data_IF_059350645408
#
_entry.id   IF_059350645408
#
_cell.length_a   1.000
_cell.length_b   1.000
_cell.length_c   1.000
_cell.angle_alpha   90.00
_cell.angle_beta   90.00
_cell.angle_gamma   90.00
#
_symmetry.space_group_name_H-M   'P 1'
#
loop_
_entity.id
_entity.type
_entity.pdbx_description
1 polymer ?
#
# COMPACT_ATOMS: atom_id res chain seq x y z
N UNK A 1 51.12 25.53 17.96
CA UNK A 1 49.97 24.54 19.22
C UNK A 1 48.99 25.06 18.42
N UNK A 2 48.54 26.25 18.69
CA UNK A 2 46.76 27.08 17.81
C UNK A 2 46.80 26.30 16.12
N UNK A 3 47.38 26.38 15.41
CA UNK A 3 47.75 26.33 14.23
C UNK A 3 47.36 24.54 13.69
N UNK A 4 48.50 23.87 15.20
CA UNK A 4 47.90 22.44 14.89
C UNK A 4 46.69 21.67 15.47
N UNK A 5 45.86 22.54 16.24
CA UNK A 5 44.86 21.99 17.02
C UNK A 5 43.92 22.46 15.69
N UNK A 6 43.65 23.71 15.11
CA UNK A 6 42.85 24.09 14.16
C UNK A 6 42.80 23.21 12.81
N UNK A 7 44.18 22.59 12.14
CA UNK A 7 44.22 21.55 11.45
C UNK A 7 43.45 20.31 11.52
N UNK A 8 44.14 20.17 12.92
CA UNK A 8 43.03 18.22 13.52
C UNK A 8 42.22 18.79 13.19
N UNK A 9 41.59 19.82 13.81
CA UNK A 9 39.44 19.81 13.95
C UNK A 9 39.51 20.09 12.47
N UNK A 10 40.03 20.57 11.45
CA UNK A 10 39.07 20.53 10.59
C UNK A 10 39.33 19.03 9.67
N UNK A 11 40.65 18.42 10.18
CA UNK A 11 40.63 17.13 9.15
C UNK A 11 39.65 15.77 10.09
N UNK A 12 39.19 16.19 11.39
CA UNK A 12 37.91 15.58 12.24
C UNK A 12 36.84 15.99 11.60
N UNK A 13 36.64 16.81 11.38
CA UNK A 13 35.19 17.54 10.80
C UNK A 13 34.99 16.98 9.33
N UNK A 14 36.02 17.22 8.69
CA UNK A 14 36.10 16.26 7.39
C UNK A 14 35.69 14.92 7.24
N UNK A 15 36.74 14.60 7.84
CA UNK A 15 36.32 13.15 8.59
C UNK A 15 35.28 12.40 8.51
N UNK A 16 34.01 13.16 9.50
CA UNK A 16 33.05 13.36 9.84
C UNK A 16 32.01 13.78 9.13
N UNK A 17 32.47 14.69 8.41
CA UNK A 17 31.01 15.04 7.08
C UNK A 17 31.20 13.80 6.06
N UNK A 18 32.60 13.36 5.77
CA UNK A 18 32.71 11.96 4.92
C UNK A 18 31.98 11.10 5.16
N UNK A 19 32.08 10.82 6.33
CA UNK A 19 30.94 10.02 7.16
C UNK A 19 29.91 10.24 6.88
N UNK A 20 28.91 10.78 7.43
CA UNK A 20 27.17 11.63 6.87
C UNK A 20 26.95 11.48 5.66
N UNK A 21 28.32 12.27 4.98
CA UNK A 21 27.87 11.99 3.33
C UNK A 21 27.72 10.49 2.91
N UNK A 22 28.85 9.24 3.20
CA UNK A 22 28.51 8.26 2.62
C UNK A 22 27.43 7.79 3.36
N UNK A 23 27.25 7.50 4.59
CA UNK A 23 25.68 7.19 5.35
C UNK A 23 24.97 7.65 4.68
N UNK A 24 24.83 8.95 3.78
CA UNK A 24 23.23 9.34 2.94
C UNK A 24 23.13 9.01 2.00
N UNK A 25 24.12 8.91 1.14
CA UNK A 25 24.12 7.98 0.18
C UNK A 25 24.49 6.27 -0.18
N UNK A 26 24.53 5.67 0.72
CA UNK A 26 23.94 4.21 1.11
C UNK A 26 22.66 3.97 1.36
N UNK A 27 22.14 5.04 2.35
CA UNK A 27 20.76 5.10 2.78
C UNK A 27 19.92 4.94 1.56
N UNK A 28 20.41 6.48 0.72
CA UNK A 28 19.73 6.76 -0.55
C UNK A 28 19.47 5.33 -1.62
N UNK A 29 20.42 4.76 -2.29
CA UNK A 29 20.84 3.79 -2.70
C UNK A 29 19.99 2.38 -2.33
N UNK A 30 19.50 2.12 -0.74
CA UNK A 30 18.35 1.57 -0.68
C UNK A 30 17.16 1.59 -0.63
N UNK A 31 16.83 3.00 -0.79
CA UNK A 31 15.96 3.91 -0.63
C UNK A 31 15.04 3.69 -2.45
N UNK A 32 16.16 4.16 -3.10
CA UNK A 32 15.95 4.07 -4.61
C UNK A 32 17.36 3.05 -5.24
N UNK A 33 16.86 1.74 -5.22
CA UNK A 33 17.62 0.60 -6.04
C UNK A 33 17.81 0.85 -7.30
N UNK A 34 17.41 1.57 -8.26
CA UNK A 34 17.05 2.23 -9.38
C UNK A 34 17.42 3.37 -9.94
N UNK A 35 18.13 3.75 -10.97
CA UNK A 35 17.99 5.38 -11.51
C UNK A 35 16.83 6.51 -11.27
N UNK A 36 17.09 7.61 -10.65
CA UNK A 36 15.64 8.09 -10.56
C UNK A 36 15.46 8.84 -11.66
N UNK A 37 16.59 9.48 -12.45
CA UNK A 37 16.05 10.19 -14.02
C UNK A 37 15.83 8.84 -14.69
N UNK A 38 15.01 8.20 -14.73
CA UNK A 38 14.05 6.71 -15.89
C UNK A 38 13.00 7.24 -15.93
N UNK A 39 12.31 7.75 -17.08
CA UNK A 39 10.92 7.93 -16.85
C UNK A 39 9.71 6.91 -16.47
N UNK A 40 9.31 7.25 -15.65
CA UNK A 40 8.10 6.60 -15.92
C UNK A 40 7.14 6.01 -16.62
N UNK A 41 7.17 5.03 -17.01
CA UNK A 41 5.78 4.52 -18.27
C UNK A 41 4.36 3.91 -17.56
N UNK A 42 3.23 4.20 -18.25
CA UNK A 42 2.02 4.08 -17.92
C UNK A 42 1.38 3.81 -19.59
N UNK A 43 0.42 2.56 -19.80
CA UNK A 43 0.13 3.17 -21.31
C UNK A 43 -1.35 3.47 -21.44
N UNK A 44 -1.34 4.50 -21.88
CA UNK A 44 -2.47 5.87 -22.75
C UNK A 44 -3.54 4.57 -23.08
N UNK A 45 -3.94 3.47 -23.74
CA UNK A 45 -4.81 2.52 -24.41
C UNK A 45 -6.17 2.80 -23.61
N UNK A 46 -5.99 2.81 -21.87
CA UNK A 46 -7.35 2.45 -21.35
C UNK A 46 -7.36 4.28 -21.10
N UNK A 47 -7.40 5.03 -20.59
CA UNK A 47 -6.86 6.24 -20.64
C UNK A 47 -7.45 6.88 -21.49
N UNK A 48 -8.36 8.19 -21.12
CA UNK A 48 -8.90 9.25 -21.86
C UNK A 48 -7.81 10.60 -21.54
N UNK A 49 -6.66 10.82 -22.84
CA UNK A 49 -5.84 11.55 -22.65
C UNK A 49 -5.62 12.79 -23.29
N UNK A 50 -5.22 13.88 -22.50
CA UNK A 50 -5.87 15.21 -22.76
C UNK A 50 -4.66 15.54 -22.83
N UNK A 51 -4.04 16.63 -24.08
CA UNK A 51 -2.47 17.22 -24.08
C UNK A 51 -3.38 18.74 -23.59
N UNK A 52 -2.54 19.29 -22.83
CA UNK A 52 -2.52 20.54 -22.09
C UNK A 52 -1.33 21.10 -21.92
N UNK A 53 -1.22 22.18 -21.81
CA UNK A 53 0.44 23.22 -21.52
C UNK A 53 0.65 23.34 -20.16
N UNK A 54 1.78 23.39 -19.48
CA UNK A 54 2.12 24.22 -18.10
C UNK A 54 2.69 25.36 -18.92
N UNK A 55 2.05 26.68 -17.94
CA UNK A 55 2.91 27.54 -18.56
C UNK A 55 2.65 28.57 -16.79
N UNK A 56 4.21 29.31 -16.88
CA UNK A 56 4.08 30.07 -15.50
C UNK A 56 3.64 29.20 -14.30
N UNK A 57 4.46 28.28 -14.25
CA UNK A 57 3.46 26.54 -13.08
C UNK A 57 1.98 26.77 -13.28
N UNK A 58 0.98 27.32 -14.41
CA UNK A 58 -0.04 26.67 -14.45
C UNK A 58 -0.62 26.29 -15.57
N UNK A 59 -1.69 25.54 -15.05
CA UNK A 59 -2.67 24.47 -16.38
C UNK A 59 -4.02 24.80 -16.35
N UNK A 60 -4.60 24.97 -17.57
CA UNK A 60 -6.29 25.52 -17.70
C UNK A 60 -6.69 23.69 -17.51
N UNK A 61 -7.57 23.82 -16.53
CA UNK A 61 -7.94 22.02 -16.56
C UNK A 61 -9.51 22.17 -17.65
N UNK A 62 -9.85 21.34 -18.54
CA UNK A 62 -11.07 22.03 -19.11
C UNK A 62 -12.63 21.38 -17.95
N UNK A 63 -13.56 22.74 -17.74
CA UNK A 63 -14.43 22.60 -17.32
C UNK A 63 -15.41 21.36 -17.40
N UNK A 64 -14.85 20.10 -18.54
CA UNK A 64 -15.51 18.77 -18.65
C UNK A 64 -15.20 17.86 -17.63
N UNK A 65 -13.80 18.17 -16.96
CA UNK A 65 -13.11 17.28 -15.89
C UNK A 65 -13.61 17.92 -14.55
N UNK A 66 -14.33 16.42 -13.91
CA UNK A 66 -15.02 16.78 -13.07
C UNK A 66 -14.79 15.90 -11.85
N UNK A 67 -15.14 15.63 -10.50
CA UNK A 67 -14.45 15.01 -9.36
C UNK A 67 -15.02 13.68 -9.49
N UNK A 68 -15.54 13.09 -10.44
CA UNK A 68 -15.95 11.40 -10.89
C UNK A 68 -14.87 11.20 -11.81
N UNK A 69 -13.30 11.86 -11.52
CA UNK A 69 -12.47 10.99 -12.46
C UNK A 69 -11.15 11.17 -11.48
N UNK A 70 -10.63 9.82 -11.67
CA UNK A 70 -8.70 9.37 -10.93
C UNK A 70 -7.73 10.15 -12.79
N UNK A 71 -7.59 10.93 -12.33
CA UNK A 71 -7.00 12.02 -12.50
C UNK A 71 -5.18 12.19 -12.31
N UNK A 72 -4.53 11.45 -13.85
CA UNK A 72 -3.31 11.67 -13.34
C UNK A 72 -2.22 12.90 -14.64
N UNK A 73 -1.42 13.83 -13.77
CA UNK A 73 -0.71 14.94 -14.97
C UNK A 73 0.85 14.02 -15.14
N UNK A 74 0.57 13.86 -16.17
CA UNK A 74 2.36 13.54 -16.75
C UNK A 74 3.07 14.79 -16.88
N UNK A 75 3.87 15.14 -16.30
CA UNK A 75 4.93 15.89 -16.34
C UNK A 75 6.51 15.61 -16.59
N UNK A 76 7.40 16.14 -17.05
CA UNK A 76 8.65 16.36 -17.51
C UNK A 76 9.18 17.08 -15.76
N UNK A 77 9.89 16.69 -15.20
CA UNK A 77 10.33 16.97 -13.54
C UNK A 77 11.81 16.96 -13.15
N UNK A 78 12.25 17.91 -12.81
CA UNK A 78 13.73 18.18 -12.97
C UNK A 78 14.41 18.41 -11.30
N UNK A 79 15.38 17.82 -10.52
CA UNK A 79 15.49 18.36 -9.00
C UNK A 79 16.04 19.63 -9.30
N UNK A 80 15.90 20.25 -8.09
CA UNK A 80 16.84 21.22 -7.75
C UNK A 80 18.20 21.12 -7.56
N UNK A 81 19.04 21.88 -7.29
CA UNK A 81 20.36 21.41 -6.44
C UNK A 81 20.08 21.06 -5.04
N UNK A 82 19.07 21.58 -4.23
CA UNK A 82 18.99 20.84 -3.21
C UNK A 82 18.15 20.04 -2.98
N UNK A 83 16.98 19.54 -4.07
CA UNK A 83 16.62 18.27 -4.31
C UNK A 83 17.56 16.92 -4.60
N UNK A 84 18.54 16.86 -5.00
CA UNK A 84 19.48 16.02 -4.74
C UNK A 84 19.97 15.00 -3.22
N UNK A 85 19.71 16.10 -2.62
CA UNK A 85 20.04 16.33 -1.17
C UNK A 85 18.87 15.58 -0.02
N UNK A 86 17.49 15.89 -0.45
CA UNK A 86 16.57 16.14 0.26
C UNK A 86 15.09 16.07 -0.56
N UNK A 87 14.24 15.61 0.31
CA UNK A 87 12.75 14.97 -0.58
C UNK A 87 12.29 16.23 -1.76
N UNK A 88 12.29 15.12 -2.98
CA UNK A 88 11.76 16.02 -4.18
C UNK A 88 10.14 16.22 -4.06
N UNK A 89 9.23 17.03 -4.89
CA UNK A 89 7.87 17.05 -5.04
C UNK A 89 7.62 18.17 -5.56
N UNK A 90 5.73 17.69 -5.97
CA UNK A 90 5.14 19.02 -6.53
C UNK A 90 3.73 19.25 -5.89
N UNK A 91 3.79 20.21 -5.00
CA UNK A 91 2.43 20.50 -4.83
C UNK A 91 1.56 21.40 -5.66
N UNK A 92 0.22 20.31 -5.75
CA UNK A 92 -1.03 20.64 -6.43
C UNK A 92 -1.71 21.57 -5.76
N UNK A 93 -2.75 23.47 -6.32
CA UNK A 93 -3.88 23.17 -6.09
C UNK A 93 -4.45 23.79 -6.51
N UNK A 94 -6.24 23.84 -6.44
CA UNK A 94 -6.93 24.25 -7.27
C UNK A 94 -8.01 24.92 -6.21
N UNK A 95 -8.38 26.17 -6.32
CA UNK A 95 -8.77 26.67 -5.03
C UNK A 95 -8.33 26.56 -4.16
N UNK A 96 -9.19 25.94 -3.02
CA UNK A 96 -8.66 26.12 -1.87
C UNK A 96 -8.63 24.57 -1.10
N UNK A 97 -8.37 23.73 -2.68
CA UNK A 97 -7.89 22.07 -2.26
C UNK A 97 -6.35 21.75 -2.78
N UNK A 98 -5.74 21.18 -1.90
CA UNK A 98 -4.48 21.13 -1.80
C UNK A 98 -3.75 20.12 -2.21
N UNK A 99 -2.67 19.66 -2.55
CA UNK A 99 -2.29 17.89 -2.55
C UNK A 99 -0.93 18.07 -3.24
N UNK A 100 0.33 17.05 -2.47
CA UNK A 100 1.39 17.07 -2.58
C UNK A 100 1.82 15.28 -2.81
N UNK A 101 2.56 15.44 -3.75
CA UNK A 101 3.27 14.41 -4.76
C UNK A 101 4.74 14.45 -4.52
N UNK A 102 5.29 13.48 -3.74
CA UNK A 102 6.82 13.12 -3.14
C UNK A 102 6.97 12.54 -4.35
N UNK A 103 8.59 12.83 -5.23
CA UNK A 103 9.57 12.02 -5.90
C UNK A 103 11.08 11.75 -5.29
N UNK A 104 11.49 10.88 -6.21
CA UNK A 104 12.91 10.61 -5.60
C UNK A 104 13.57 11.79 -5.29
N UNK A 105 14.63 11.66 -4.32
CA UNK A 105 15.98 12.84 -4.44
C UNK A 105 16.81 12.49 -5.56
N UNK A 106 16.66 13.54 -6.28
CA UNK A 106 17.51 13.97 -7.74
C UNK A 106 16.55 13.47 -8.60
N UNK A 107 15.42 13.55 -9.01
CA UNK A 107 14.72 13.49 -9.90
C UNK A 107 15.00 13.67 -11.20
N UNK A 108 14.80 13.48 -11.72
CA UNK A 108 15.15 14.03 -13.61
C UNK A 108 14.22 13.49 -14.54
N UNK A 109 13.23 13.67 -14.88
CA UNK A 109 12.14 12.80 -16.43
C UNK A 109 10.94 12.90 -15.70
N UNK A 110 9.84 12.29 -16.61
CA UNK A 110 8.81 12.21 -16.38
C UNK A 110 8.05 11.26 -15.18
N UNK A 111 7.19 12.03 -14.45
CA UNK A 111 6.29 11.43 -13.16
C UNK A 111 4.64 11.70 -13.56
N UNK A 112 3.79 11.28 -12.73
CA UNK A 112 2.56 11.00 -12.92
C UNK A 112 2.15 11.83 -11.50
N UNK A 113 1.03 12.86 -11.45
CA UNK A 113 1.43 14.26 -10.33
C UNK A 113 -0.17 13.69 -10.24
N UNK A 114 -0.76 13.22 -9.23
CA UNK A 114 -2.47 12.81 -9.20
C UNK A 114 -2.85 13.83 -8.39
N UNK A 115 -3.90 14.33 -9.35
CA UNK A 115 -4.73 15.59 -9.14
C UNK A 115 -6.41 15.30 -8.90
N UNK A 116 -6.45 13.85 -8.58
CA UNK A 116 -7.79 13.46 -8.31
C UNK A 116 -8.48 14.02 -7.83
N UNK A 117 -7.80 14.18 -5.77
CA UNK A 117 -8.52 14.22 -4.72
C UNK A 117 -8.78 16.16 -4.89
N UNK A 118 -8.26 17.06 -5.93
CA UNK A 118 -8.50 18.55 -5.59
C UNK A 118 -9.13 18.62 -6.66
N UNK A 119 -9.53 17.88 -7.77
CA UNK A 119 -10.71 18.12 -8.68
C UNK A 119 -12.16 18.64 -7.83
N UNK A 120 -12.99 19.31 -8.65
CA UNK A 120 -13.98 19.92 -8.21
C UNK A 120 -15.04 20.17 -9.68
N UNK A 121 -16.30 20.61 -9.70
CA UNK A 121 -16.95 21.28 -10.67
C UNK A 121 -16.80 22.26 -11.58
N UNK A 122 -16.93 22.35 -12.53
CA UNK A 122 -16.33 24.16 -13.30
C UNK A 122 -15.27 24.68 -13.84
N UNK A 123 -14.85 25.48 -14.52
CA UNK A 123 -13.26 25.95 -14.36
C UNK A 123 -12.57 25.92 -13.56
N UNK A 124 -11.75 25.38 -13.69
CA UNK A 124 -10.20 25.23 -12.71
C UNK A 124 -8.87 26.08 -13.19
N UNK A 125 -8.14 26.66 -12.23
CA UNK A 125 -6.85 26.57 -12.58
C UNK A 125 -6.37 25.95 -11.74
N UNK A 126 -5.05 24.72 -12.70
CA UNK A 126 -4.10 24.07 -11.42
C UNK A 126 -3.04 25.37 -11.28
N UNK A 127 -2.66 25.27 -10.46
CA UNK A 127 -1.37 26.04 -9.40
C UNK A 127 -0.07 24.98 -9.30
N UNK A 128 0.61 24.78 -9.90
CA UNK A 128 1.84 23.85 -9.49
C UNK A 128 2.83 24.61 -8.96
N UNK A 129 3.39 23.75 -7.48
CA UNK A 129 4.87 24.47 -6.77
C UNK A 129 5.72 23.10 -6.83
N UNK A 130 7.00 23.36 -7.34
CA UNK A 130 7.88 22.68 -7.61
C UNK A 130 8.23 22.45 -5.35
N UNK A 131 8.41 21.38 -4.76
CA UNK A 131 9.29 21.59 -3.25
C UNK A 131 10.39 20.64 -3.77
N UNK A 132 11.56 22.00 -4.16
CA UNK A 132 13.08 21.29 -4.33
C UNK A 132 13.32 20.55 -5.84
N UNK A 133 11.94 21.10 -6.53
CA UNK A 133 11.82 20.93 -8.29
C UNK A 133 11.40 21.64 -8.88
N UNK A 134 12.31 21.73 -9.88
CA UNK A 134 12.25 22.82 -11.12
C UNK A 134 11.01 21.79 -12.04
N UNK A 135 9.97 23.12 -12.70
CA UNK A 135 9.10 22.65 -13.60
C UNK A 135 8.78 24.15 -14.78
N UNK A 136 9.80 23.17 -15.62
CA UNK A 136 9.71 24.15 -16.68
C UNK A 136 8.11 24.33 -17.93
N UNK A 137 8.27 25.39 -18.44
CA UNK A 137 6.77 25.58 -20.03
C UNK A 137 6.91 24.71 -20.50
N UNK A 138 6.27 23.90 -20.54
CA UNK A 138 5.99 22.12 -21.30
C UNK A 138 4.49 21.71 -21.57
N UNK A 139 4.62 20.83 -23.23
CA UNK A 139 3.12 19.85 -23.18
C UNK A 139 3.58 18.86 -21.85
N UNK A 140 1.99 18.89 -21.27
CA UNK A 140 1.49 17.90 -20.23
C UNK A 140 0.11 17.32 -20.76
N UNK A 141 0.33 15.57 -20.27
CA UNK A 141 -0.39 14.96 -20.80
C UNK A 141 -1.48 14.74 -19.17
N UNK A 142 -2.46 14.91 -19.59
CA UNK A 142 -3.77 14.55 -18.31
C UNK A 142 -4.42 13.49 -18.53
N UNK A 143 -4.20 12.08 -17.93
CA UNK A 143 -4.76 11.01 -17.88
C UNK A 143 -5.65 10.46 -17.11
N UNK A 144 -6.69 10.20 -17.79
CA UNK A 144 -7.73 10.38 -17.03
C UNK A 144 -8.94 8.73 -16.87
N UNK A 145 -9.52 8.48 -15.64
CA UNK A 145 -10.04 7.11 -15.70
C UNK A 145 -11.70 7.67 -14.82
N UNK A 146 -12.30 7.27 -15.75
CA UNK A 146 -13.83 7.56 -15.12
C UNK A 146 -14.18 6.72 -13.94
N UNK A 147 -14.43 7.25 -13.04
CA UNK A 147 -14.84 6.12 -11.47
C UNK A 147 -16.27 6.13 -11.88
N UNK A 148 -16.20 4.91 -11.18
CA UNK A 148 -18.11 4.27 -10.66
C UNK A 148 -18.62 4.75 -9.49
N UNK A 149 -20.04 5.15 -9.91
CA UNK A 149 -20.69 5.40 -8.00
C UNK A 149 -20.92 4.02 -7.59
N UNK A 150 -19.90 4.35 -6.59
CA UNK A 150 -20.12 3.26 -5.65
C UNK A 150 -20.55 2.31 -4.67
N UNK A 151 -21.50 3.62 -4.33
CA UNK A 151 -22.67 3.49 -3.35
C UNK A 151 -23.44 2.48 -3.05
N UNK A 152 -23.81 1.45 -4.37
CA UNK A 152 -24.62 0.48 -4.30
C UNK A 152 -23.62 -0.80 -4.50
N UNK A 153 -22.15 -0.43 -4.58
CA UNK A 153 -21.84 -1.71 -5.10
C UNK A 153 -21.58 -2.82 -3.67
N UNK A 154 -21.60 -3.78 -3.74
CA UNK A 154 -20.90 -4.79 -3.21
C UNK A 154 -19.22 -5.11 -2.62
N UNK A 155 -18.96 -4.87 -1.73
CA UNK A 155 -17.55 -4.57 -1.97
C UNK A 155 -16.74 -6.18 -0.90
N UNK A 156 -15.87 -6.81 -1.79
CA UNK A 156 -15.06 -7.56 -0.21
C UNK A 156 -13.88 -7.55 -0.28
N UNK A 157 -13.04 -7.10 0.65
CA UNK A 157 -11.95 -6.95 0.88
C UNK A 157 -11.08 -8.12 1.26
N UNK A 158 -9.93 -8.71 0.75
CA UNK A 158 -9.90 -9.92 0.94
C UNK A 158 -7.89 -9.20 0.97
N UNK A 159 -7.63 -9.20 2.16
CA UNK A 159 -6.37 -8.85 3.12
C UNK A 159 -5.60 -11.12 3.50
N UNK A 160 -4.39 -10.51 3.08
CA UNK A 160 -3.30 -11.50 3.46
C UNK A 160 -3.28 -11.82 4.75
N UNK A 161 -2.69 -10.47 5.36
CA UNK A 161 -2.54 -10.56 6.97
C UNK A 161 -3.55 -9.64 8.08
N UNK A 162 -3.72 -9.65 9.44
CA UNK A 162 -4.06 -8.72 10.09
C UNK A 162 -3.45 -7.60 10.10
N UNK A 163 -3.79 -6.54 9.46
CA UNK A 163 -3.73 -5.03 9.24
C UNK A 163 -3.56 -4.75 7.54
N UNK A 164 -3.07 -5.75 6.83
CA UNK A 164 -3.53 -4.89 5.29
C UNK A 164 -4.64 -4.51 4.39
N UNK A 165 -6.06 -5.02 4.93
CA UNK A 165 -6.80 -4.70 4.85
C UNK A 165 -7.23 -2.94 4.93
N UNK A 166 -6.70 -2.02 6.21
CA UNK A 166 -6.25 -1.10 7.11
C UNK A 166 -5.60 -0.07 6.53
N UNK A 167 -4.58 -0.82 5.48
CA UNK A 167 -3.54 -0.41 5.57
C UNK A 167 -3.37 0.08 3.71
N UNK A 168 -4.52 -0.85 3.03
CA UNK A 168 -4.76 -0.45 1.20
C UNK A 168 -5.83 -0.19 1.39
N UNK A 169 -7.07 0.11 2.35
CA UNK A 169 -8.49 0.09 1.89
C UNK A 169 -9.23 0.46 3.09
N UNK A 170 -8.82 0.99 4.40
CA UNK A 170 -9.41 1.46 4.90
C UNK A 170 -10.45 3.10 4.73
N UNK A 171 -9.86 3.82 4.28
CA UNK A 171 -10.64 4.97 3.15
C UNK A 171 -11.72 4.93 2.58
N UNK A 172 -11.90 3.17 1.71
CA UNK A 172 -12.74 2.96 0.93
C UNK A 172 -13.70 2.01 1.57
N UNK A 173 -13.46 1.08 2.69
CA UNK A 173 -14.55 0.28 3.08
C UNK A 173 -14.97 1.36 4.13
N UNK A 174 -14.70 2.32 4.86
CA UNK A 174 -15.23 2.99 5.55
C UNK A 174 -16.36 4.01 5.24
N UNK A 175 -16.16 4.42 3.70
CA UNK A 175 -17.51 4.75 2.95
C UNK A 175 -18.46 3.80 2.68
N UNK A 176 -18.12 3.06 2.78
CA UNK A 176 -19.34 2.10 1.81
C UNK A 176 -19.88 0.98 2.55
N UNK A 177 -20.54 1.22 3.37
CA UNK A 177 -21.04 0.25 4.06
C UNK A 177 -21.57 -1.42 4.03
N UNK A 178 -21.85 -1.86 2.67
CA UNK A 178 -21.77 -2.73 1.94
C UNK A 178 -20.66 -3.55 1.96
N UNK A 179 -20.02 -3.82 2.74
CA UNK A 179 -18.56 -3.77 2.81
C UNK A 179 -18.30 -5.19 3.33
N UNK A 180 -17.68 -5.77 3.27
CA UNK A 180 -17.22 -7.42 3.91
C UNK A 180 -15.21 -7.28 3.96
N UNK A 181 -14.99 -7.20 5.14
CA UNK A 181 -13.21 -7.50 5.81
C UNK A 181 -13.06 -8.85 5.54
N UNK A 182 -12.15 -9.29 4.50
CA UNK A 182 -11.63 -10.83 4.71
C UNK A 182 -10.35 -10.91 4.80
N UNK A 183 -9.67 -11.42 5.86
CA UNK A 183 -8.13 -11.54 6.36
C UNK A 183 -7.58 -13.33 6.20
N UNK A 184 -7.22 -13.98 4.78
CA UNK A 184 -6.58 -15.49 5.20
C UNK A 184 -5.90 -15.47 6.28
N UNK A 185 -4.96 -14.69 6.61
CA UNK A 185 -4.36 -15.57 7.88
C UNK A 185 -4.50 -14.91 9.14
N UNK A 186 -4.10 -15.53 9.87
CA UNK A 186 -3.72 -15.52 11.35
C UNK A 186 -3.00 -14.18 11.85
N UNK A 187 -1.96 -14.77 11.18
CA UNK A 187 -1.09 -13.56 11.34
C UNK A 187 0.17 -13.56 12.72
N UNK A 188 0.07 -15.29 12.88
CA UNK A 188 1.13 -15.79 14.07
C UNK A 188 2.39 -15.70 13.80
N UNK A 189 3.37 -15.51 12.76
CA UNK A 189 4.60 -15.33 12.25
C UNK A 189 5.02 -13.87 12.33
N UNK A 190 6.46 -13.98 11.97
CA UNK A 190 7.01 -12.83 12.26
C UNK A 190 7.87 -12.15 13.40
N UNK A 191 8.51 -10.69 13.29
CA UNK A 191 9.00 -10.58 14.46
C UNK A 191 8.59 -10.97 16.06
N UNK A 192 9.68 -11.00 16.98
CA UNK A 192 9.34 -12.12 17.95
C UNK A 192 9.20 -10.26 19.32
N UNK A 193 8.26 -10.14 19.14
CA UNK A 193 7.64 -8.77 19.73
C UNK A 193 6.97 -9.25 20.85
N UNK A 194 6.73 -8.38 22.20
CA UNK A 194 6.75 -8.74 23.78
C UNK A 194 7.53 -9.88 24.18
N UNK A 195 8.70 -10.12 23.72
CA UNK A 195 9.58 -11.08 24.55
C UNK A 195 9.90 -10.81 25.99
N UNK A 196 9.59 -9.32 26.33
CA UNK A 196 9.55 -9.19 27.66
C UNK A 196 8.29 -9.72 28.49
N UNK A 197 7.11 -10.14 28.23
CA UNK A 197 6.27 -10.77 28.81
C UNK A 197 6.19 -12.47 28.13
N UNK A 198 6.81 -12.94 27.35
CA UNK A 198 6.82 -14.13 27.10
C UNK A 198 8.54 -15.12 27.20
N UNK A 199 8.62 -15.61 27.77
CA UNK A 199 9.87 -16.49 27.82
C UNK A 199 9.69 -17.83 26.76
N UNK A 200 8.51 -18.62 26.38
CA UNK A 200 7.99 -19.44 25.80
C UNK A 200 7.92 -19.04 25.19
N UNK A 201 8.34 -19.35 23.55
CA UNK A 201 8.41 -19.26 22.14
C UNK A 201 6.93 -19.57 21.78
N UNK A 202 6.36 -20.74 21.91
CA UNK A 202 5.41 -21.56 21.16
C UNK A 202 4.37 -20.55 21.84
N UNK A 203 4.34 -20.27 23.19
CA UNK A 203 2.99 -19.62 23.79
C UNK A 203 2.81 -18.27 23.69
N UNK A 204 4.11 -17.25 23.02
CA UNK A 204 4.09 -16.26 22.44
C UNK A 204 3.70 -15.69 21.08
N UNK A 205 3.75 -16.81 20.11
CA UNK A 205 3.55 -16.85 18.72
C UNK A 205 2.07 -17.39 18.92
N UNK A 206 1.69 -17.96 19.72
CA UNK A 206 0.08 -17.96 19.79
C UNK A 206 -0.77 -17.18 20.49
N UNK A 207 -0.20 -16.45 21.44
CA UNK A 207 -0.60 -14.92 22.19
C UNK A 207 -0.59 -14.19 20.82
N UNK A 208 0.45 -14.27 19.72
CA UNK A 208 0.74 -13.25 18.77
C UNK A 208 -0.81 -13.43 17.86
N UNK A 209 -0.94 -14.51 17.26
CA UNK A 209 -2.18 -15.10 16.18
C UNK A 209 -2.95 -14.66 17.18
N UNK A 210 -3.84 -14.72 18.12
CA UNK A 210 -4.63 -14.76 19.09
C UNK A 210 -5.04 -13.15 18.97
N UNK A 211 -4.24 -12.20 18.98
CA UNK A 211 -4.04 -10.44 18.96
C UNK A 211 -4.49 -10.12 17.62
N UNK A 212 -4.09 -10.78 16.78
CA UNK A 212 -3.77 -10.22 15.29
C UNK A 212 -4.88 -10.72 14.73
N UNK A 213 -5.59 -11.81 14.98
CA UNK A 213 -7.24 -12.25 14.97
C UNK A 213 -8.11 -11.47 15.06
N UNK A 214 -7.77 -11.07 16.59
CA UNK A 214 -8.61 -9.93 17.12
C UNK A 214 -8.69 -8.74 16.21
N UNK A 215 -7.37 -8.29 16.45
CA UNK A 215 -7.57 -7.39 15.52
C UNK A 215 -8.02 -7.42 13.79
N UNK A 216 -7.83 -7.99 13.37
CA UNK A 216 -8.62 -8.02 12.15
C UNK A 216 -10.17 -8.11 12.32
N UNK A 217 -10.95 -8.49 12.93
CA UNK A 217 -12.18 -8.73 13.34
C UNK A 217 -13.04 -7.72 13.82
N UNK A 218 -11.81 -6.76 14.65
CA UNK A 218 -12.49 -6.05 15.57
C UNK A 218 -12.17 -4.55 14.77
N UNK A 219 -11.26 -4.15 14.12
CA UNK A 219 -10.64 -3.16 13.94
C UNK A 219 -11.06 -2.20 12.56
N UNK A 220 -12.31 -3.35 11.84
CA UNK A 220 -12.63 -2.64 10.59
C UNK A 220 -14.32 -1.98 11.34
N UNK A 221 -14.41 -2.27 12.43
CA UNK A 221 -15.85 -1.70 13.56
C UNK A 221 -15.89 -0.62 13.68
N UNK A 222 -14.33 0.12 13.28
CA UNK A 222 -13.62 1.75 13.20
C UNK A 222 -14.03 2.15 12.33
N UNK A 223 -14.37 1.75 10.85
CA UNK A 223 -14.52 1.61 10.06
C UNK A 223 -16.14 1.86 9.28
N UNK A 224 -16.96 1.26 10.61
CA UNK A 224 -18.36 1.51 10.62
C UNK A 224 -18.81 0.25 9.59
N UNK A 225 -17.83 -1.08 9.95
CA UNK A 225 -18.35 -2.16 9.34
C UNK A 225 -18.90 -3.58 10.29
N UNK A 226 -19.64 -3.53 10.42
CA UNK A 226 -20.47 -4.69 10.93
C UNK A 226 -19.96 -5.82 11.06
N UNK A 227 -19.83 -6.36 12.79
CA UNK A 227 -19.14 -7.47 12.99
C UNK A 227 -19.25 -8.88 12.07
N UNK A 228 -20.58 -9.17 11.77
CA UNK A 228 -20.83 -9.83 10.88
C UNK A 228 -20.56 -10.20 9.31
N UNK A 229 -19.56 -8.87 9.09
CA UNK A 229 -19.31 -8.71 7.66
C UNK A 229 -17.67 -8.43 8.00
N UNK A 230 -17.13 -9.19 8.96
CA UNK A 230 -15.71 -9.08 9.20
C UNK A 230 -15.24 -10.33 9.30
N UNK A 231 -14.47 -11.14 9.04
CA UNK A 231 -13.91 -13.02 8.61
C UNK A 231 -12.55 -13.33 8.80
N UNK A 232 -11.91 -13.95 9.44
CA UNK A 232 -10.30 -14.14 9.38
C UNK A 232 -10.61 -15.51 9.37
N UNK A 233 -10.30 -16.27 8.12
CA UNK A 233 -10.27 -17.49 8.11
C UNK A 233 -8.96 -18.38 7.97
N UNK A 234 -8.00 -17.97 9.08
CA UNK A 234 -7.29 -18.70 10.58
C UNK A 234 -6.20 -19.89 9.71
N UNK A 235 -5.85 -19.40 8.62
CA UNK A 235 -4.48 -19.74 8.00
C UNK A 235 -3.32 -19.31 8.55
N UNK A 236 -2.29 -20.19 8.78
CA UNK A 236 -1.23 -19.73 9.57
C UNK A 236 0.18 -20.06 8.36
N UNK A 237 -0.28 -21.18 7.80
CA UNK A 237 1.10 -21.36 6.56
C UNK A 237 0.97 -20.16 5.52
N UNK A 238 2.57 -20.88 5.09
CA UNK A 238 3.26 -19.83 3.93
C UNK A 238 2.24 -20.15 2.19
N UNK A 239 1.41 -19.42 1.90
CA UNK A 239 0.41 -19.84 1.21
C UNK A 239 1.65 -20.14 -0.24
N UNK A 240 2.42 -19.74 -0.85
CA UNK A 240 3.35 -19.88 -1.70
C UNK A 240 3.82 -21.14 -1.35
N UNK A 241 4.19 -21.95 -0.69
CA UNK A 241 4.67 -23.14 -0.15
C UNK A 241 2.60 -24.01 -0.32
N UNK A 242 2.19 -23.30 -0.20
CA UNK A 242 0.79 -24.51 -0.04
C UNK A 242 0.26 -24.41 -1.41
N UNK A 243 1.02 -23.82 -2.06
CA UNK A 243 0.22 -23.82 -3.87
C UNK A 243 0.97 -24.72 -4.68
N UNK A 244 2.59 -24.64 -4.14
CA UNK A 244 3.35 -25.18 -5.01
C UNK A 244 3.68 -27.24 -4.37
N UNK A 245 3.12 -27.19 -3.25
CA UNK A 245 2.99 -28.77 -2.91
C UNK A 245 1.89 -29.01 -2.62
N UNK A 246 0.69 -28.36 -3.15
CA UNK A 246 -0.88 -28.70 -3.70
C UNK A 246 -0.56 -30.24 -3.49
N UNK A 247 -1.37 -30.94 -2.86
CA UNK A 247 -3.06 -30.93 -1.97
C UNK A 247 -1.86 -30.71 -0.45
N UNK A 248 -0.56 -30.82 -0.26
CA UNK A 248 0.11 -31.39 1.07
C UNK A 248 -0.67 -30.23 2.00
N UNK A 249 -0.97 -31.27 3.38
CA UNK A 249 -1.15 -30.50 4.70
C UNK A 249 -0.59 -29.89 5.22
N UNK A 250 -0.18 -28.70 6.14
CA UNK A 250 0.74 -27.77 6.00
C UNK A 250 0.06 -27.74 8.17
N UNK A 251 1.89 -27.49 8.90
CA UNK A 251 2.19 -27.24 9.84
C UNK A 251 2.33 -25.98 10.42
N UNK A 252 1.57 -25.37 11.63
CA UNK A 252 2.14 -23.80 11.63
C UNK A 252 3.62 -23.92 12.19
N UNK A 253 4.55 -23.16 11.33
CA UNK A 253 6.07 -23.07 11.69
C UNK A 253 6.46 -22.96 12.94
N UNK A 254 5.53 -21.76 13.97
CA UNK A 254 6.03 -21.40 14.88
C UNK A 254 5.52 -21.75 16.09
N UNK A 255 3.90 -22.21 15.74
CA UNK A 255 3.09 -22.82 16.94
C UNK A 255 3.24 -24.26 16.79
N UNK A 256 3.46 -24.67 16.08
CA UNK A 256 2.64 -26.14 16.03
C UNK A 256 1.18 -26.93 15.13
N UNK A 257 1.02 -25.71 15.69
CA UNK A 257 -0.59 -26.34 15.50
C UNK A 257 -0.74 -26.79 13.94
N UNK A 258 -1.61 -27.63 13.62
CA UNK A 258 -2.63 -28.27 12.17
C UNK A 258 -3.71 -27.67 12.14
N UNK A 259 -4.53 -27.43 13.32
CA UNK A 259 -5.53 -27.04 12.90
C UNK A 259 -6.15 -25.13 13.05
N UNK A 260 -6.70 -25.25 11.73
CA UNK A 260 -6.53 -23.78 11.59
C UNK A 260 -8.21 -23.06 12.21
N UNK A 261 -8.95 -24.14 12.92
CA UNK A 261 -10.07 -23.69 13.74
C UNK A 261 -9.51 -22.90 14.93
N UNK A 262 -8.16 -23.11 15.31
CA UNK A 262 -7.75 -22.50 16.46
C UNK A 262 -7.37 -20.99 16.67
N UNK A 263 -7.53 -20.20 15.58
CA UNK A 263 -8.04 -19.16 15.46
C UNK A 263 -9.24 -18.37 14.94
N UNK A 264 -9.74 -19.44 13.82
CA UNK A 264 -11.51 -18.99 13.50
C UNK A 264 -12.57 -19.04 14.57
N UNK A 265 -12.30 -20.08 15.80
CA UNK A 265 -13.55 -19.69 16.80
C UNK A 265 -13.16 -18.47 17.26
N UNK A 266 -12.47 -17.39 17.56
CA UNK A 266 -12.40 -16.00 17.20
C UNK A 266 -13.61 -15.34 16.58
N UNK A 267 -13.94 -15.68 15.55
CA UNK A 267 -14.75 -14.92 14.58
C UNK A 267 -16.51 -14.97 15.10
N UNK A 268 -17.10 -13.83 15.19
CA UNK A 268 -18.10 -13.56 15.43
C UNK A 268 -18.81 -13.93 14.14
N UNK A 269 -18.62 -13.50 13.07
CA UNK A 269 -19.66 -13.69 12.16
C UNK A 269 -20.31 -14.93 11.60
N UNK A 270 -21.29 -15.10 11.19
CA UNK A 270 -21.88 -16.44 11.09
C UNK A 270 -21.26 -17.17 9.74
N UNK A 271 -20.60 -16.20 8.88
CA UNK A 271 -20.31 -16.66 7.43
C UNK A 271 -18.90 -17.69 8.31
N UNK A 272 -18.70 -17.84 9.50
CA UNK A 272 -17.60 -19.17 9.53
C UNK A 272 -18.13 -20.64 9.31
N UNK A 273 -19.54 -20.25 9.54
CA UNK A 273 -20.04 -21.70 10.39
C UNK A 273 -20.24 -22.71 8.59
N UNK A 274 -19.61 -22.44 7.82
CA UNK A 274 -20.15 -23.12 6.83
C UNK A 274 -18.08 -23.71 6.11
N UNK A 275 -17.16 -22.68 6.98
CA UNK A 275 -16.08 -23.27 6.50
C UNK A 275 -15.36 -24.64 7.31
N UNK A 276 -14.90 -25.44 6.49
CA UNK A 276 -14.22 -26.46 6.81
C UNK A 276 -13.19 -26.33 5.94
N UNK A 277 -12.01 -27.38 6.25
CA UNK A 277 -11.00 -28.33 5.85
C UNK A 277 -9.28 -28.07 6.51
N UNK A 278 -8.34 -27.86 5.87
CA UNK A 278 -7.34 -28.23 6.64
C UNK A 278 -6.58 -27.42 6.42
N UNK A 279 -5.19 -27.05 6.60
CA UNK A 279 -4.12 -26.00 6.63
C UNK A 279 -3.60 -26.70 4.94
N UNK A 280 -4.35 -26.59 3.52
CA UNK A 280 -3.61 -26.84 2.44
C UNK A 280 -4.51 -25.50 1.42
N UNK A 281 -3.48 -26.13 0.36
CA UNK A 281 -4.06 -24.90 -0.91
C UNK A 281 -5.92 -25.45 -1.36
N UNK A 282 -6.27 -26.46 -0.97
CA UNK A 282 -7.78 -26.98 -2.02
C UNK A 282 -8.77 -26.32 -0.98
N UNK A 283 -8.28 -26.68 0.23
CA UNK A 283 -9.39 -26.16 1.53
C UNK A 283 -9.48 -24.21 1.10
N UNK A 284 -7.96 -23.92 1.51
CA UNK A 284 -8.24 -22.54 1.15
C UNK A 284 -9.21 -22.13 0.02
N UNK A 285 -8.64 -22.67 -1.79
CA UNK A 285 -9.75 -22.41 -2.42
C UNK A 285 -11.30 -22.59 -2.37
N UNK A 286 -11.76 -23.91 -2.08
CA UNK A 286 -12.88 -24.42 -1.36
C UNK A 286 -13.75 -23.25 -0.30
N UNK A 287 -12.73 -22.64 0.35
CA UNK A 287 -13.47 -21.79 1.42
C UNK A 287 -13.95 -20.36 0.86
N UNK A 288 -12.77 -19.79 0.10
CA UNK A 288 -13.02 -18.89 -1.03
C UNK A 288 -13.62 -19.19 -1.97
N UNK A 289 -14.18 -20.08 -2.74
CA UNK A 289 -15.21 -20.12 -3.66
C UNK A 289 -16.81 -20.52 -2.92
N UNK A 290 -16.53 -20.71 -1.55
CA UNK A 290 -18.02 -20.62 -0.78
C UNK A 290 -18.08 -19.58 -0.83
N UNK A 291 -17.43 -18.26 0.19
CA UNK A 291 -17.31 -16.72 0.17
C UNK A 291 -18.36 -16.59 -0.73
N UNK A 292 -17.05 -16.02 -2.31
CA UNK A 292 -17.67 -15.50 -3.31
C UNK A 292 -18.52 -16.27 -3.91
N UNK A 293 -19.35 -17.10 -4.09
CA UNK A 293 -20.49 -17.60 -4.48
C UNK A 293 -21.87 -16.89 -3.06
N UNK A 294 -21.39 -17.03 -2.04
CA UNK A 294 -22.57 -16.68 -1.13
C UNK A 294 -22.81 -15.17 -1.33
N UNK A 295 -21.55 -14.46 -1.20
CA UNK A 295 -21.28 -12.97 -0.98
C UNK A 295 -21.77 -12.50 -2.31
N UNK A 296 -21.27 -12.69 -3.48
CA UNK A 296 -21.19 -12.17 -4.80
C UNK A 296 -21.10 -10.73 -5.07
N UNK A 297 -19.77 -10.20 -4.97
CA UNK A 297 -19.18 -8.80 -4.61
C UNK A 297 -18.76 -8.04 -5.77
N UNK A 298 -19.81 -7.20 -6.52
CA UNK A 298 -19.05 -6.59 -7.37
C UNK A 298 -17.78 -6.12 -7.23
N UNK A 299 -17.23 -5.49 -6.45
CA UNK A 299 -15.95 -5.68 -6.12
C UNK A 299 -15.29 -6.04 -5.26
N UNK A 300 -13.98 -7.03 -5.55
CA UNK A 300 -12.79 -7.57 -4.86
C UNK A 300 -11.60 -6.75 -4.41
N UNK A 301 -11.18 -6.26 -3.17
CA UNK A 301 -9.95 -5.25 -3.30
C UNK A 301 -9.04 -6.62 -2.42
N UNK A 302 -7.98 -6.68 -3.28
CA UNK A 302 -7.18 -7.80 -3.22
C UNK A 302 -5.58 -7.43 -3.01
N UNK A 303 -4.32 -7.72 -2.96
CA UNK A 303 -2.92 -7.48 -3.88
C UNK A 303 -2.76 -7.09 -4.87
N UNK A 304 -2.15 -6.64 -5.57
CA UNK A 304 -1.70 -6.48 -7.25
C UNK A 304 -0.33 -7.36 -6.71
N UNK A 305 -0.20 -9.01 -7.51
CA UNK A 305 1.08 -9.52 -7.55
C UNK A 305 2.20 -9.14 -8.37
N UNK A 306 1.66 -8.44 -9.24
CA UNK A 306 3.02 -7.80 -10.43
C UNK A 306 3.54 -6.55 -9.56
N UNK A 307 3.09 -5.53 -8.80
CA UNK A 307 3.40 -4.66 -8.02
C UNK A 307 4.20 -4.79 -6.35
N UNK A 308 3.65 -6.40 -5.91
CA UNK A 308 4.20 -6.88 -4.39
C UNK A 308 5.23 -7.69 -4.60
N UNK A 309 5.59 -7.02 -3.54
CA UNK A 309 7.09 -7.60 -3.17
C UNK A 309 6.89 -9.12 -1.96
N UNK A 310 5.90 -8.86 -1.51
CA UNK A 310 5.40 -10.27 -0.53
C UNK A 310 4.94 -11.27 -0.99
N UNK A 311 5.59 -12.48 -0.81
CA UNK A 311 5.18 -14.04 -1.96
C UNK A 311 3.45 -13.99 -0.87
N UNK A 312 3.20 -14.47 -0.04
CA UNK A 312 2.00 -14.26 0.87
C UNK A 312 0.99 -13.39 -0.33
N UNK A 313 1.07 -12.33 -0.61
CA UNK A 313 0.13 -11.34 -0.60
C UNK A 313 -0.50 -11.85 -2.13
N UNK A 314 0.75 -11.81 -3.43
CA UNK A 314 1.11 -12.49 -4.12
C UNK A 314 0.10 -13.66 -4.51
N UNK A 315 0.17 -14.52 -3.77
CA UNK A 315 -0.62 -15.65 -3.74
C UNK A 315 -1.99 -16.00 -3.01
N UNK A 316 -2.35 -14.37 -2.34
CA UNK A 316 -3.75 -14.65 -1.77
C UNK A 316 -4.62 -14.10 -3.08
N UNK A 317 -3.83 -13.13 -4.21
CA UNK A 317 -4.36 -12.94 -4.91
C UNK A 317 -5.15 -13.95 -6.22
N UNK A 318 -4.13 -14.86 -6.32
CA UNK A 318 -4.31 -16.29 -6.85
C UNK A 318 -4.94 -16.88 -6.64
N UNK A 319 -5.14 -17.28 -4.86
CA UNK A 319 -5.78 -18.04 -4.68
C UNK A 319 -7.54 -17.51 -5.19
N UNK A 320 -7.65 -15.62 -4.72
CA UNK A 320 -8.93 -15.62 -5.60
C UNK A 320 -8.89 -15.75 -6.33
N UNK A 321 -8.17 -15.60 -7.43
CA UNK A 321 -8.20 -15.66 -8.90
C UNK A 321 -8.96 -17.20 -9.44
N UNK A 322 -8.21 -18.34 -8.82
CA UNK A 322 -8.51 -19.94 -8.46
C UNK A 322 -9.85 -19.64 -8.02
N UNK A 323 -10.35 -19.19 -6.81
CA UNK A 323 -11.80 -19.88 -6.31
C UNK A 323 -12.97 -18.78 -7.57
N UNK A 324 -12.80 -17.66 -8.11
CA UNK A 324 -13.70 -17.07 -9.16
C UNK A 324 -13.42 -17.85 -10.53
N UNK A 325 -12.53 -18.81 -10.92
CA UNK A 325 -12.36 -19.45 -11.93
C UNK A 325 -13.10 -21.01 -11.63
N UNK A 326 -13.21 -21.41 -10.29
CA UNK A 326 -13.63 -22.00 -10.04
C UNK A 326 -15.32 -22.39 -9.99
N UNK A 327 -15.95 -21.27 -9.29
CA UNK A 327 -17.17 -20.61 -9.83
C UNK A 327 -17.59 -20.45 -11.31
N UNK A 328 -16.40 -20.51 -11.77
CA UNK A 328 -17.15 -19.39 -13.67
C UNK A 328 -17.65 -18.13 -12.83
N UNK A 329 -16.88 -17.39 -12.03
CA UNK A 329 -17.35 -16.10 -11.69
C UNK A 329 -16.90 -14.88 -12.88
N UNK A 330 -17.63 -14.43 -14.02
CA UNK A 330 -17.57 -12.91 -14.78
C UNK A 330 -17.20 -11.99 -14.71
N UNK A 331 -18.35 -11.69 -14.11
CA UNK A 331 -19.01 -10.17 -13.45
C UNK A 331 -18.45 -9.56 -12.11
N UNK A 332 -17.82 -8.27 -12.20
CA UNK A 332 -17.25 -7.58 -11.13
C UNK A 332 -16.07 -7.29 -11.76
N UNK A 333 -15.31 -6.89 -10.98
CA UNK A 333 -14.05 -5.97 -10.88
C UNK A 333 -13.04 -5.98 -9.42
N UNK A 334 -11.73 -6.51 -10.34
CA UNK A 334 -10.81 -6.72 -8.78
C UNK A 334 -9.81 -5.29 -8.90
N UNK A 335 -9.77 -4.64 -7.46
CA UNK A 335 -9.18 -3.77 -7.63
C UNK A 335 -7.88 -4.09 -6.34
N UNK A 336 -6.85 -3.52 -7.15
CA UNK A 336 -5.65 -4.10 -7.15
C UNK A 336 -5.09 -3.73 -6.57
N UNK A 337 -3.79 -3.72 -5.19
CA UNK A 337 -3.27 -2.40 -4.14
C UNK A 337 -2.06 -3.14 -3.60
N UNK A 338 -0.65 -2.41 -3.28
CA UNK A 338 0.35 -3.04 -2.91
C UNK A 338 0.72 -2.33 -1.78
N UNK A 339 0.68 -3.09 -0.76
CA UNK A 339 1.43 -2.73 0.64
C UNK A 339 2.80 -3.03 0.76
N UNK A 340 3.68 -3.94 -0.02
CA UNK A 340 5.39 -3.90 -0.11
C UNK A 340 5.31 -3.76 -1.54
N UNK A 341 5.82 -2.46 -2.15
CA UNK A 341 6.33 -2.18 -3.49
C UNK A 341 7.36 -2.83 -3.79
N UNK A 342 7.12 -3.63 -4.92
CA UNK A 342 8.34 -4.28 -5.51
C UNK A 342 9.44 -4.13 -5.71
N UNK A 343 9.96 -2.93 -6.15
CA UNK A 343 11.09 -1.98 -5.94
C UNK A 343 11.70 -2.21 -4.71
N UNK A 344 11.16 -1.39 -3.72
CA UNK A 344 11.57 -0.89 -2.37
C UNK A 344 10.08 -0.62 -1.60
N UNK A 345 10.39 -1.11 -0.08
CA UNK A 345 9.41 -0.58 1.11
C UNK A 345 9.69 0.49 1.48
N UNK A 346 10.19 1.90 0.86
CA UNK A 346 9.81 2.86 1.23
C UNK A 346 8.47 3.78 0.03
N UNK A 347 8.35 3.06 -1.04
CA UNK A 347 7.13 3.59 -1.49
C UNK A 347 5.77 3.64 -0.56
N UNK A 348 4.79 4.93 -0.35
CA UNK A 348 4.73 5.77 -1.44
C UNK A 348 6.08 6.45 -0.47
N UNK A 349 6.53 7.64 -1.75
CA UNK A 349 7.21 8.68 -1.06
C UNK A 349 6.76 9.50 0.12
N UNK A 350 7.84 10.18 0.61
CA UNK A 350 7.67 11.22 1.42
C UNK A 350 7.18 11.21 2.66
N UNK A 351 6.09 12.58 2.96
CA UNK A 351 5.72 12.54 4.37
C UNK A 351 4.10 12.05 4.71
N UNK A 352 3.45 11.67 5.48
CA UNK A 352 2.24 11.00 5.98
C UNK A 352 1.16 12.54 5.64
N UNK A 353 0.43 11.99 5.23
CA UNK A 353 -0.73 13.07 4.55
C UNK A 353 -0.09 13.45 2.75
N UNK A 354 0.67 13.55 2.50
CA UNK A 354 0.98 13.46 1.01
C UNK A 354 -0.20 12.15 0.21
N UNK A 355 0.39 12.43 -1.21
CA UNK A 355 -0.96 11.42 -2.27
C UNK A 355 -0.17 10.46 -2.45
N UNK A 356 -0.20 9.07 -2.48
CA UNK A 356 0.09 8.66 -3.07
C UNK A 356 0.09 8.56 -5.02
N UNK A 357 1.21 8.92 -5.11
CA UNK A 357 1.55 8.97 -6.39
C UNK A 357 1.24 7.74 -7.04
N UNK A 358 1.41 7.52 -8.43
CA UNK A 358 1.88 6.40 -9.16
C UNK A 358 3.03 5.93 -9.32
N UNK A 359 3.35 4.40 -8.98
CA UNK A 359 4.39 3.50 -8.60
C UNK A 359 5.39 3.98 -9.23
N UNK A 360 7.07 3.78 -9.48
CA UNK A 360 7.75 3.77 -10.24
C UNK A 360 7.47 2.53 -11.17
N UNK A 361 7.11 2.88 -12.15
CA UNK A 361 6.71 1.83 -13.75
C UNK A 361 7.92 2.34 -15.27
N UNK A 362 8.94 1.33 -15.17
CA UNK A 362 9.86 1.66 -16.48
C UNK A 362 9.28 1.08 -17.34
N UNK A 363 8.28 -0.15 -17.41
CA UNK A 363 8.28 -0.75 -18.16
C UNK A 363 6.76 -1.20 -18.48
N UNK A 364 6.24 -0.97 -19.48
CA UNK A 364 4.63 -1.13 -20.07
C UNK A 364 3.85 -2.45 -19.90
N UNK A 365 4.17 -2.98 -19.02
CA UNK A 365 3.86 -4.79 -18.91
C UNK A 365 2.49 -4.66 -17.67
N UNK A 366 2.52 -3.69 -17.21
CA UNK A 366 1.24 -3.81 -15.39
C UNK A 366 0.01 -3.74 -16.61
N UNK A 367 -1.07 -4.79 -16.22
CA UNK A 367 -1.93 -4.95 -16.70
C UNK A 367 -3.38 -4.54 -16.12
N UNK A 368 -3.59 -3.52 -16.26
CA UNK A 368 -5.01 -2.71 -15.95
C UNK A 368 -6.06 -2.04 -17.07
N UNK A 369 -7.16 -2.05 -16.12
CA UNK A 369 -8.29 -1.70 -17.51
C UNK A 369 -8.50 0.45 -17.09
N UNK A 370 -8.46 0.19 -15.49
CA UNK A 370 -8.68 1.85 -15.06
C UNK A 370 -7.20 1.81 -14.09
N UNK A 371 -6.98 2.68 -13.09
CA UNK A 371 -6.41 3.39 -12.37
C UNK A 371 -7.58 4.04 -11.46
N UNK A 372 -7.71 3.55 -10.07
CA UNK A 372 -8.83 4.52 -9.26
C UNK A 372 -7.76 5.19 -7.83
N UNK A 373 -8.28 6.42 -7.90
CA UNK A 373 -7.29 7.16 -6.58
C UNK A 373 -8.86 7.79 -5.98
N UNK A 374 -8.81 6.63 -4.83
CA UNK A 374 -10.07 7.27 -4.07
C UNK A 374 -9.79 8.06 -3.16
N UNK A 375 -9.67 9.46 -2.83
CA UNK A 375 -9.45 10.76 -2.05
C UNK A 375 -10.01 10.39 -0.92
N UNK A 376 -8.99 10.68 -0.10
CA UNK A 376 -9.82 10.42 1.87
C UNK A 376 -8.99 12.07 2.32
N UNK A 377 -9.89 12.50 2.73
CA UNK A 377 -10.21 13.83 3.42
C UNK A 377 -9.19 13.85 4.94
N UNK A 378 -8.68 14.53 5.41
CA UNK A 378 -8.25 14.83 6.47
C UNK A 378 -8.74 14.09 8.30
N UNK A 379 -10.22 14.25 8.08
CA UNK A 379 -10.48 13.12 9.01
C UNK A 379 -10.68 11.48 8.65
N UNK A 380 -10.59 10.81 7.82
CA UNK A 380 -10.54 9.98 7.14
C UNK A 380 -9.24 9.67 7.08
N UNK A 381 -8.27 10.58 7.04
CA UNK A 381 -7.17 10.32 7.05
C UNK A 381 -6.44 10.12 8.93
N UNK A 382 -7.14 10.61 10.02
CA UNK A 382 -7.22 10.78 11.28
C UNK A 382 -7.36 8.93 11.44
N UNK A 383 -8.62 8.91 10.91
CA UNK A 383 -9.68 7.55 11.64
C UNK A 383 -8.59 6.62 10.98
N UNK A 384 -8.34 6.50 9.48
CA UNK A 384 -7.07 5.43 9.11
C UNK A 384 -5.87 5.76 10.03
N UNK A 385 -5.46 6.38 10.60
CA UNK A 385 -4.13 6.11 11.56
C UNK A 385 -5.04 6.09 13.16
N UNK A 386 -5.76 6.15 13.47
CA UNK A 386 -6.35 5.25 14.53
C UNK A 386 -6.79 3.65 14.39
N UNK A 387 -7.27 3.44 13.39
CA UNK A 387 -7.17 1.85 12.41
C UNK A 387 -5.99 1.49 12.34
N UNK A 388 -4.79 1.89 12.00
CA UNK A 388 -3.40 1.57 12.08
C UNK A 388 -2.64 1.43 13.33
N UNK A 389 -3.18 2.30 14.34
CA UNK A 389 -2.46 2.33 15.74
C UNK A 389 -3.48 1.03 16.80
N UNK A 390 -4.30 0.79 16.62
CA UNK A 390 -5.51 -0.61 16.97
C UNK A 390 -4.60 -1.84 16.48
N UNK A 391 -3.60 -1.74 15.28
CA UNK A 391 -3.27 -3.01 14.95
C UNK A 391 -1.92 -3.17 16.12
N UNK A 392 -1.97 -4.46 16.91
CA UNK A 392 -0.67 -4.28 17.95
C UNK A 392 0.14 -4.76 17.23
N UNK A 393 0.44 -4.96 16.11
CA UNK A 393 1.87 -5.35 15.53
C UNK A 393 2.02 -4.56 14.82
N UNK A 394 1.59 -3.38 14.45
CA UNK A 394 1.94 -2.29 14.15
C UNK A 394 2.72 -1.43 14.98
N UNK A 395 1.98 -1.24 16.44
CA UNK A 395 2.38 -0.31 17.18
C UNK A 395 3.79 -0.77 18.08
N UNK A 396 4.14 0.14 19.08
CA UNK A 396 5.63 0.19 19.85
C UNK A 396 5.20 -1.35 20.94
N UNK A 397 5.62 -2.40 21.03
CA UNK A 397 5.54 -3.45 21.88
C UNK A 397 5.80 -2.51 23.54
N UNK A 398 5.35 -3.54 24.51
CA UNK A 398 5.37 -2.56 25.73
C UNK A 398 6.58 -2.56 26.55
N UNK A 399 7.65 -2.36 25.76
CA UNK A 399 8.87 -1.90 26.15
C UNK A 399 9.29 -0.71 26.67
N UNK A 400 8.36 0.10 26.15
CA UNK A 400 8.25 1.41 26.60
C UNK A 400 7.75 2.02 28.02
N UNK A 401 7.42 0.63 28.60
CA UNK A 401 7.45 1.10 29.96
C UNK A 401 8.90 0.61 30.74
N UNK A 402 9.81 0.51 29.91
CA UNK A 402 11.20 0.89 30.31
C UNK A 402 12.07 1.38 29.72
N UNK A 403 12.63 2.18 30.98
CA UNK A 403 13.57 3.65 30.41
C UNK A 403 14.47 3.88 29.44
N UNK A 404 15.34 2.62 29.82
CA UNK A 404 16.57 2.54 28.19
C UNK A 404 15.75 1.53 27.18
N UNK A 405 14.94 0.92 27.36
CA UNK A 405 14.25 0.36 26.12
C UNK A 405 13.76 1.83 25.55
N UNK A 406 12.77 2.37 25.82
CA UNK A 406 12.50 3.68 25.40
C UNK A 406 13.40 4.53 24.45
N UNK A 407 14.26 4.54 25.29
CA UNK A 407 15.37 5.73 25.11
C UNK A 407 16.38 5.52 23.83
N UNK A 408 16.68 3.78 23.41
CA UNK A 408 16.65 3.57 22.38
C UNK A 408 15.35 3.40 21.20
N UNK A 409 14.36 3.54 21.68
CA UNK A 409 13.35 3.39 20.57
C UNK A 409 13.22 4.82 19.73
N UNK A 410 13.10 5.69 20.96
CA UNK A 410 13.09 7.37 20.80
C UNK A 410 14.43 7.73 19.38
N UNK A 411 15.63 7.12 20.11
CA UNK A 411 16.85 7.14 19.25
C UNK A 411 16.82 6.24 17.38
N UNK A 412 15.97 5.73 17.62
CA UNK A 412 15.60 4.32 16.60
C UNK A 412 15.14 5.43 15.28
N UNK A 413 13.74 6.20 16.33
CA UNK A 413 12.45 6.90 15.74
C UNK A 413 13.30 8.24 14.77
N UNK A 414 13.88 8.79 15.76
CA UNK A 414 14.46 10.25 15.51
C UNK A 414 15.56 9.76 14.56
N UNK A 415 16.10 8.47 14.60
CA UNK A 415 16.99 8.25 13.11
C UNK A 415 16.74 8.48 11.91
N UNK A 416 15.49 7.55 12.07
CA UNK A 416 14.97 7.08 10.76
C UNK A 416 14.32 8.82 9.82
N UNK A 417 13.50 9.30 11.06
CA UNK A 417 13.12 10.62 10.49
C UNK A 417 14.28 11.56 9.85
N UNK A 418 15.32 11.80 10.37
CA UNK A 418 16.38 12.12 9.95
C UNK A 418 16.98 11.56 8.72
N UNK A 419 16.75 10.37 8.51
CA UNK A 419 17.42 9.77 7.36
C UNK A 419 16.47 9.34 6.30
N UNK A 420 15.42 10.30 6.69
CA UNK A 420 14.10 9.82 6.00
C UNK A 420 13.60 8.61 5.20
N UNK A 421 14.13 7.31 6.07
CA UNK A 421 14.39 6.16 5.98
C UNK A 421 13.13 5.16 6.58
N UNK A 422 12.41 6.72 7.40
CA UNK A 422 11.44 5.43 8.22
C UNK A 422 10.10 5.09 6.88
N UNK A 423 9.87 4.03 7.09
CA UNK A 423 9.59 2.98 6.10
C UNK A 423 8.22 2.40 7.20
N UNK A 424 7.76 2.92 8.22
CA UNK A 424 6.25 2.36 8.80
C UNK A 424 5.24 2.47 7.85
N UNK A 425 4.63 2.21 8.20
CA UNK A 425 2.75 2.23 7.45
C UNK A 425 2.09 3.60 8.14
N UNK A 426 2.67 4.10 9.61
CA UNK A 426 1.87 5.64 9.37
C UNK A 426 2.01 6.73 8.69
N UNK A 427 3.61 6.44 8.46
CA UNK A 427 4.10 7.04 7.18
C UNK A 427 3.31 6.54 5.86
N UNK A 428 3.27 5.86 5.53
CA UNK A 428 3.36 5.26 3.97
C UNK A 428 1.39 5.19 3.73
N UNK A 429 0.76 4.89 4.90
CA UNK A 429 -0.87 4.24 4.52
C UNK A 429 -1.57 5.55 4.74
N UNK A 430 -1.08 5.94 6.06
CA UNK A 430 -2.17 7.07 5.69
C UNK A 430 -1.80 8.72 5.17
N UNK A 431 -2.96 8.92 3.94
CA UNK A 431 -2.17 9.44 2.89
C UNK A 431 -3.52 10.13 2.39
N UNK A 432 -3.32 11.37 1.58
CA UNK A 432 -4.77 11.86 0.57
C UNK A 432 -5.52 10.62 -0.29
N UNK A 433 -4.73 9.77 -0.47
CA UNK A 433 -5.39 8.90 -1.23
C UNK A 433 -5.60 7.89 -1.11
N UNK A 434 -6.47 6.63 -1.49
CA UNK A 434 -6.01 5.15 -1.83
C UNK A 434 -5.67 5.00 -3.15
N UNK A 435 -4.96 3.86 -3.52
CA UNK A 435 -4.75 3.47 -4.99
C UNK A 435 -4.58 2.17 -5.70
N UNK A 436 -5.51 2.16 -6.62
CA UNK A 436 -6.20 0.71 -7.02
C UNK A 436 -5.76 0.70 -8.54
N UNK A 437 -5.26 -0.62 -9.01
CA UNK A 437 -5.46 -1.09 -10.30
C UNK A 437 -6.60 -1.86 -10.61
N UNK A 438 -8.03 -1.51 -11.73
CA UNK A 438 -8.90 -2.41 -11.53
C UNK A 438 -8.47 -2.79 -12.81
N UNK A 439 -8.97 -4.34 -12.75
CA UNK A 439 -9.05 -5.44 -13.70
C UNK A 439 -10.21 -5.82 -13.55
N UNK A 440 -11.00 -6.08 -14.83
CA UNK A 440 -12.15 -6.61 -14.94
C UNK A 440 -12.03 -8.44 -14.59
N UNK A 441 -12.81 -9.35 -13.79
CA UNK A 441 -12.92 -10.53 -13.62
C UNK A 441 -12.97 -11.26 -15.05
N UNK A 442 -13.51 -10.88 -15.98
CA UNK A 442 -13.74 -11.66 -16.95
C UNK A 442 -12.47 -11.50 -17.81
N UNK A 443 -11.31 -10.76 -17.28
CA UNK A 443 -10.31 -11.06 -18.24
C UNK A 443 -9.25 -11.83 -17.80
N UNK A 444 -9.31 -11.98 -16.30
CA UNK A 444 -8.41 -13.74 -15.85
C UNK A 444 -8.80 -14.67 -16.46
N UNK A 445 -9.61 -15.04 -17.35
CA UNK A 445 -10.07 -15.84 -18.28
C UNK A 445 -9.12 -15.88 -19.06
N UNK A 446 -8.27 -14.97 -19.81
CA UNK A 446 -7.24 -14.90 -20.64
C UNK A 446 -5.74 -15.39 -20.04
N UNK A 447 -5.21 -15.70 -20.98
CA UNK A 447 -3.66 -16.70 -20.19
C UNK A 447 -2.83 -15.71 -20.28
N UNK A 448 -2.90 -14.34 -21.06
CA UNK A 448 -2.05 -13.35 -20.88
C UNK A 448 -2.04 -12.22 -19.89
N UNK A 449 -3.63 -11.65 -20.03
CA UNK A 449 -3.86 -11.50 -18.52
C UNK A 449 -3.42 -11.99 -17.37
N UNK A 450 -3.60 -12.97 -16.91
CA UNK A 450 -3.40 -14.18 -16.04
C UNK A 450 -1.90 -13.46 -15.80
N UNK A 451 -0.76 -13.99 -16.98
CA UNK A 451 0.43 -13.87 -16.46
C UNK A 451 1.16 -12.21 -16.30
N UNK A 452 0.27 -11.04 -16.86
CA UNK A 452 0.60 -9.88 -16.50
C UNK A 452 0.68 -9.03 -15.53
N UNK A 453 -0.64 -10.27 -14.49
CA UNK A 453 -1.26 -10.23 -13.33
C UNK A 453 -0.16 -10.44 -12.51
N UNK A 454 0.02 -11.92 -12.51
CA UNK A 454 1.05 -12.72 -11.65
C UNK A 454 2.28 -12.74 -11.76
N UNK A 455 3.12 -12.50 -12.91
CA UNK A 455 4.51 -12.75 -13.08
C UNK A 455 4.91 -10.88 -12.63
N UNK A 456 6.45 -11.24 -11.72
CA UNK A 456 6.75 -9.91 -11.37
C UNK A 456 8.52 -10.07 -12.17
N UNK A 457 8.24 -10.56 -13.45
CA UNK A 457 9.49 -9.84 -14.36
C UNK A 457 9.70 -8.27 -14.16
N UNK A 458 10.52 -7.68 -13.65
CA UNK A 458 10.44 -6.50 -13.88
C UNK A 458 12.07 -6.11 -14.36
#
# INVERSE_FOLDING_TARGET
>A
MKRSILFVTIIIISLLLLKITHSYLNAREAIYPYDPNIDYRYSEDNAHVLSLFLKNNQIAIPDTIDDNYSAFLKLEVSSTFLGNWFQTGVESTIRDKSSIDYFEDGVDGFRFINISSILDKGPKKLDLKGIRTALEDQEAKLYLFKNEDLSKTKILVIATHPDDAEIAAYGLYSKYPNTFVLNIKSGESGPFKYDEVYSDTIAHYRKKGQLRTWNSITVPLLGGIDHNNTLNLGYFSNLKKMFIENPKEFQAAFTKSRDIDTYRKQNFSVLKDSLTGSSNWPSLIENLAYLLNYLKPDIIVTPYPALEAHEEHQYTTIAVMEALKKNNMKSGELFLYSNHFILNEYYPYGKAGGSISLPPNFNNDLYYKRIFSNPLNTDLQKDKLFALEAMNDLRPDTEWRFGLKSMRKAFQTAKGEISQSDNSYFRRAVRSNELFFIVPIKDIYKPNVWNKITTTEH
#
